data_IF_898320112737
#
_entry.id   IF_898320112737
#
_cell.length_a   1.000
_cell.length_b   1.000
_cell.length_c   1.000
_cell.angle_alpha   90.00
_cell.angle_beta   90.00
_cell.angle_gamma   90.00
#
_symmetry.space_group_name_H-M   'P 1'
#
loop_
_entity.id
_entity.type
_entity.pdbx_description
1 polymer ?
#
# COMPACT_ATOMS: atom_id res chain seq x y z
N UNK A 1 -40.57 32.22 26.35
CA UNK A 1 -40.05 31.85 24.96
C UNK A 1 -38.88 30.66 24.99
N UNK A 2 -39.27 29.50 25.01
CA UNK A 2 -37.84 28.67 25.18
C UNK A 2 -37.27 28.27 23.91
N UNK A 3 -36.22 28.57 23.94
CA UNK A 3 -35.27 28.33 22.53
C UNK A 3 -35.27 26.54 22.68
N UNK A 4 -35.80 25.85 21.80
CA UNK A 4 -35.20 24.47 20.79
C UNK A 4 -33.66 24.98 21.07
N UNK A 5 -33.25 23.74 21.73
CA UNK A 5 -31.63 23.44 21.06
C UNK A 5 -31.70 22.45 19.98
N UNK A 6 -30.68 22.91 19.15
CA UNK A 6 -30.77 22.08 17.63
C UNK A 6 -30.24 20.84 18.39
N UNK A 7 -30.84 19.90 17.66
CA UNK A 7 -29.88 18.52 18.33
C UNK A 7 -29.25 18.51 17.07
N UNK A 8 -27.97 18.38 17.10
CA UNK A 8 -26.65 17.68 16.64
C UNK A 8 -26.95 16.68 15.90
N UNK A 9 -26.52 16.71 14.58
CA UNK A 9 -26.98 15.57 13.81
C UNK A 9 -25.70 14.61 14.32
N UNK A 10 -26.40 13.28 14.58
CA UNK A 10 -25.74 12.33 15.18
C UNK A 10 -24.50 12.22 13.61
N UNK A 11 -23.44 12.23 13.99
CA UNK A 11 -22.01 11.75 13.13
C UNK A 11 -22.66 10.53 12.45
N UNK A 12 -22.68 10.20 11.72
CA UNK A 12 -23.11 8.93 10.51
C UNK A 12 -21.93 8.11 10.58
N UNK A 13 -22.35 7.07 11.13
CA UNK A 13 -21.08 6.13 11.05
C UNK A 13 -20.87 5.68 9.58
N UNK A 14 -19.31 6.14 9.06
CA UNK A 14 -19.26 5.66 7.91
C UNK A 14 -19.37 4.19 7.91
N UNK A 15 -20.10 4.15 6.35
CA UNK A 15 -20.60 2.98 6.07
C UNK A 15 -19.59 2.70 4.55
N UNK A 16 -19.13 1.41 4.74
CA UNK A 16 -19.03 0.59 3.34
C UNK A 16 -19.90 0.38 2.24
N UNK A 17 -20.11 1.14 1.42
CA UNK A 17 -20.92 1.05 0.37
C UNK A 17 -20.50 -0.19 -0.36
N UNK A 18 -19.48 -0.29 -0.90
CA UNK A 18 -18.68 -0.96 -2.23
C UNK A 18 -18.30 -2.33 -1.73
N UNK A 19 -19.06 -3.44 -1.87
CA UNK A 19 -18.85 -5.18 -2.05
C UNK A 19 -17.65 -5.50 -2.60
N UNK A 20 -16.96 -4.87 -3.17
CA UNK A 20 -15.86 -5.33 -4.27
C UNK A 20 -14.72 -5.11 -3.83
N UNK A 21 -14.51 -4.53 -2.36
CA UNK A 21 -13.06 -5.09 -1.56
C UNK A 21 -12.58 -6.54 -1.57
N UNK A 22 -11.41 -6.66 -1.91
CA UNK A 22 -10.46 -8.29 -1.99
C UNK A 22 -9.17 -8.30 -0.80
N UNK A 23 -9.05 -7.31 -0.21
CA UNK A 23 -8.44 -7.26 1.00
C UNK A 23 -7.30 -6.19 1.11
N UNK A 24 -6.37 -6.02 2.09
CA UNK A 24 -5.61 -5.59 2.41
C UNK A 24 -4.50 -6.09 2.65
N UNK A 25 -2.88 -5.45 2.26
CA UNK A 25 -1.34 -5.81 2.11
C UNK A 25 -0.73 -4.62 2.77
N UNK A 26 -0.30 -4.98 3.81
CA UNK A 26 0.32 -3.79 4.53
C UNK A 26 1.62 -4.53 5.29
N UNK A 27 2.33 -3.50 5.68
CA UNK A 27 3.53 -3.54 6.79
C UNK A 27 3.22 -3.31 8.26
N UNK A 28 3.91 -3.63 9.78
CA UNK A 28 4.20 -3.07 10.83
C UNK A 28 5.16 -2.45 10.68
N UNK A 29 5.09 -1.16 11.18
CA UNK A 29 5.92 -0.08 10.73
C UNK A 29 6.76 0.04 11.96
N UNK A 30 6.23 -0.61 13.16
CA UNK A 30 7.23 -1.14 14.85
C UNK A 30 8.10 -2.37 13.95
N UNK A 31 7.88 -3.13 13.32
CA UNK A 31 9.03 -4.25 13.09
C UNK A 31 10.25 -3.54 11.97
N UNK A 32 9.82 -2.51 11.23
CA UNK A 32 10.70 -1.81 11.16
C UNK A 32 11.22 -0.87 11.56
N UNK A 33 11.02 -0.16 12.43
CA UNK A 33 11.93 0.72 14.10
C UNK A 33 12.69 -0.50 14.36
N UNK A 34 12.43 -1.93 14.56
CA UNK A 34 13.41 -2.81 15.01
C UNK A 34 14.71 -2.68 14.18
N UNK A 35 14.43 -2.84 13.17
CA UNK A 35 15.66 -2.45 12.35
C UNK A 35 16.28 -1.50 11.73
N UNK A 36 15.90 -0.53 12.68
CA UNK A 36 16.59 0.95 12.35
C UNK A 36 18.31 0.94 12.37
N UNK A 37 19.05 2.10 11.56
CA UNK A 37 20.22 2.35 11.53
C UNK A 37 20.05 3.18 11.25
N UNK A 38 21.47 3.99 12.00
CA UNK A 38 22.07 5.49 12.55
C UNK A 38 22.71 5.75 11.13
N UNK A 39 23.62 5.14 10.28
CA UNK A 39 24.63 6.21 9.82
C UNK A 39 23.89 6.22 8.32
N UNK A 40 24.35 7.16 7.79
CA UNK A 40 23.42 7.30 6.38
C UNK A 40 24.24 6.43 5.38
N UNK A 41 23.57 5.92 4.93
CA UNK A 41 24.33 4.70 3.36
C UNK A 41 23.94 5.31 2.12
N UNK A 42 24.60 5.33 1.33
CA UNK A 42 24.33 5.33 -0.18
C UNK A 42 23.32 4.70 -1.15
N UNK A 43 22.80 3.88 -0.85
CA UNK A 43 22.09 3.06 -1.21
C UNK A 43 20.59 2.69 -0.18
N UNK A 44 19.47 2.80 -0.48
CA UNK A 44 17.83 2.40 0.22
C UNK A 44 18.48 1.07 0.84
N UNK A 45 17.66 0.82 2.18
CA UNK A 45 17.86 -0.54 2.67
C UNK A 45 16.64 -1.14 3.32
N UNK A 46 15.42 -0.32 3.11
CA UNK A 46 13.80 -0.32 3.75
C UNK A 46 12.85 -0.29 2.29
N UNK A 47 13.33 1.30 1.95
CA UNK A 47 12.12 1.34 1.19
C UNK A 47 11.42 0.61 -0.11
N UNK A 48 12.88 0.72 -0.69
CA UNK A 48 12.63 -0.61 -1.52
C UNK A 48 12.22 -2.08 -1.47
N UNK A 49 12.82 -2.46 -0.92
CA UNK A 49 12.06 -4.28 0.16
C UNK A 49 10.86 -4.27 0.35
N UNK A 50 10.30 -3.07 1.03
CA UNK A 50 9.11 -2.52 1.67
C UNK A 50 8.24 -2.65 0.43
N UNK A 51 8.30 -1.68 -0.37
CA UNK A 51 7.31 -1.55 -1.43
C UNK A 51 7.19 -3.03 -2.48
N UNK A 52 8.60 -3.87 -2.72
CA UNK A 52 8.51 -4.99 -3.64
C UNK A 52 7.71 -5.73 -2.67
N UNK A 53 7.63 -5.92 -1.98
CA UNK A 53 7.17 -7.03 -0.73
C UNK A 53 5.34 -6.88 -0.99
N UNK A 54 4.96 -4.92 -0.77
CA UNK A 54 3.48 -4.85 -0.81
C UNK A 54 3.60 -4.91 -2.34
N UNK A 55 4.42 -4.98 -3.53
CA UNK A 55 3.69 -5.27 -5.16
C UNK A 55 3.62 -6.17 -4.80
N UNK A 56 4.23 -7.36 -4.25
CA UNK A 56 4.45 -9.02 -4.67
C UNK A 56 3.13 -9.42 -3.96
N UNK A 57 2.57 -8.80 -2.92
CA UNK A 57 1.54 -9.65 -2.19
C UNK A 57 0.20 -8.90 -2.63
N UNK A 58 0.71 -7.78 -3.51
CA UNK A 58 -1.03 -7.32 -4.07
C UNK A 58 -1.34 -7.73 -5.19
N UNK A 59 0.28 -8.15 -6.20
CA UNK A 59 0.11 -9.38 -7.30
C UNK A 59 -0.42 -9.94 -7.21
N UNK A 60 -0.59 -10.72 -6.02
CA UNK A 60 -0.78 -12.54 -5.52
C UNK A 60 -1.97 -12.17 -5.20
N UNK A 61 -2.66 -11.13 -4.66
CA UNK A 61 -3.69 -10.92 -4.22
C UNK A 61 -5.35 -10.69 -5.10
N UNK A 62 -4.76 -9.81 -6.43
CA UNK A 62 -5.13 -9.84 -7.84
C UNK A 62 -5.31 -10.98 -8.28
N UNK A 63 -4.10 -11.85 -8.61
CA UNK A 63 -4.36 -12.85 -9.00
C UNK A 63 -5.14 -13.99 -8.25
N UNK A 64 -5.31 -14.05 -7.20
CA UNK A 64 -6.44 -14.71 -6.75
C UNK A 64 -8.08 -14.50 -6.75
N UNK A 65 -8.39 -13.68 -7.38
CA UNK A 65 -8.91 -12.46 -7.84
C UNK A 65 -9.09 -12.68 -9.44
N UNK A 66 -8.82 -12.99 -10.14
CA UNK A 66 -8.86 -13.40 -11.39
C UNK A 66 -8.31 -12.14 -12.48
N UNK A 67 -8.01 -11.04 -11.34
CA UNK A 67 -7.29 -10.22 -11.60
C UNK A 67 -6.17 -9.74 -12.22
N UNK A 68 -5.59 -9.85 -13.53
CA UNK A 68 -4.24 -9.90 -14.20
C UNK A 68 -3.77 -8.67 -14.20
N UNK A 69 -3.52 -8.29 -12.68
CA UNK A 69 -2.64 -6.67 -12.46
C UNK A 69 -1.11 -7.22 -11.73
N UNK A 70 -0.24 -7.60 -12.64
CA UNK A 70 1.49 -7.76 -12.14
C UNK A 70 2.09 -6.65 -11.44
N UNK A 71 2.66 -6.09 -10.48
CA UNK A 71 3.91 -5.40 -10.35
C UNK A 71 4.25 -5.92 -9.55
N UNK A 72 5.84 -5.07 -9.57
CA UNK A 72 6.72 -5.38 -8.93
C UNK A 72 7.72 -3.70 -8.56
N UNK A 73 8.42 -3.33 -7.36
CA UNK A 73 9.07 -2.67 -7.29
C UNK A 73 10.81 -2.86 -7.47
N UNK A 74 11.06 -2.04 -8.22
CA UNK A 74 12.68 -1.65 -8.57
C UNK A 74 13.44 -0.70 -8.35
N UNK A 75 14.41 -0.98 -7.73
CA UNK A 75 15.18 0.22 -7.64
C UNK A 75 16.67 0.34 -8.17
N UNK A 76 17.01 0.56 -9.07
CA UNK A 76 18.66 1.27 -9.98
C UNK A 76 19.09 1.43 -9.62
N UNK A 77 19.70 1.20 -8.32
CA UNK A 77 20.66 2.57 -7.53
C UNK A 77 22.18 2.73 -7.79
N UNK A 78 22.78 2.52 -9.44
CA UNK A 78 23.65 3.27 -10.00
C UNK A 78 22.40 4.78 -10.61
N UNK A 79 21.47 4.21 -10.98
CA UNK A 79 20.90 5.70 -11.38
C UNK A 79 20.06 6.31 -10.84
N UNK A 80 20.13 5.81 -9.34
CA UNK A 80 19.15 6.63 -8.14
C UNK A 80 17.86 6.41 -8.89
N UNK A 81 17.20 5.45 -8.96
CA UNK A 81 15.78 5.33 -9.74
C UNK A 81 15.13 4.47 -9.08
N UNK A 82 13.69 4.39 -8.38
CA UNK A 82 12.86 3.99 -7.69
C UNK A 82 11.56 3.38 -8.52
N UNK A 83 11.19 2.12 -9.15
CA UNK A 83 10.10 2.21 -9.64
C UNK A 83 8.98 1.17 -9.72
N UNK A 84 7.52 1.30 -9.94
CA UNK A 84 7.03 -0.13 -10.16
C UNK A 84 6.69 -0.16 -11.40
N UNK A 85 6.99 -1.17 -11.77
CA UNK A 85 7.18 -1.94 -13.04
C UNK A 85 5.94 -2.06 -13.13
N UNK A 86 4.87 -2.73 -14.24
CA UNK A 86 3.35 -2.72 -14.15
C UNK A 86 3.10 -3.81 -15.23
N UNK A 87 2.40 -4.91 -15.39
CA UNK A 87 2.25 -5.79 -16.50
C UNK A 87 0.88 -6.74 -16.68
N UNK A 88 0.39 -7.30 -17.14
CA UNK A 88 -0.75 -7.90 -17.42
C UNK A 88 -0.34 -9.13 -17.53
N UNK A 89 0.75 -9.73 -17.40
CA UNK A 89 1.53 -11.26 -17.43
C UNK A 89 1.93 -10.94 -16.07
N UNK A 90 2.29 -12.20 -15.73
CA UNK A 90 3.40 -12.66 -14.79
C UNK A 90 4.79 -12.02 -15.37
N UNK A 91 5.70 -12.10 -14.33
CA UNK A 91 7.17 -11.51 -15.14
C UNK A 91 8.50 -11.65 -13.60
N UNK A 92 9.26 -12.44 -14.04
CA UNK A 92 10.16 -12.51 -12.81
C UNK A 92 10.71 -11.04 -12.43
N UNK A 93 11.85 -10.71 -11.99
CA UNK A 93 12.51 -10.06 -11.69
C UNK A 93 12.98 -9.21 -12.18
N UNK A 94 14.24 -10.40 -13.12
CA UNK A 94 15.03 -10.23 -14.01
C UNK A 94 14.56 -9.34 -15.42
N UNK A 95 13.04 -9.59 -15.40
CA UNK A 95 12.34 -9.18 -16.78
C UNK A 95 11.83 -7.73 -16.40
N UNK A 96 11.38 -7.94 -15.56
CA UNK A 96 11.04 -6.27 -14.28
C UNK A 96 12.21 -5.32 -14.52
N UNK A 97 13.44 -5.73 -14.11
CA UNK A 97 14.62 -4.81 -14.08
C UNK A 97 14.98 -4.25 -15.60
N UNK A 98 14.72 -5.49 -16.52
CA UNK A 98 15.71 -5.31 -18.16
C UNK A 98 14.46 -4.19 -18.26
N UNK A 99 13.05 -4.39 -18.60
CA UNK A 99 11.87 -3.35 -18.62
C UNK A 99 12.32 -2.38 -18.52
N UNK A 100 12.30 -2.00 -16.65
CA UNK A 100 12.50 -0.74 -16.55
C UNK A 100 13.83 0.01 -16.90
N UNK A 101 14.94 -0.27 -17.08
CA UNK A 101 16.19 -0.04 -17.58
C UNK A 101 15.53 0.62 -19.14
N UNK A 102 14.94 -0.46 -20.24
CA UNK A 102 14.35 0.00 -21.43
C UNK A 102 13.89 1.16 -21.25
N UNK A 103 12.94 1.09 -20.26
CA UNK A 103 11.51 2.12 -20.51
C UNK A 103 12.54 3.22 -20.19
N UNK A 104 13.42 3.54 -19.07
CA UNK A 104 14.17 4.99 -18.93
C UNK A 104 14.95 5.27 -19.96
N UNK A 105 15.52 4.40 -21.10
CA UNK A 105 16.22 4.51 -22.16
C UNK A 105 15.20 4.89 -23.31
N UNK A 106 14.27 4.40 -23.50
CA UNK A 106 13.07 4.94 -24.67
C UNK A 106 12.92 6.95 -24.03
N UNK A 107 12.76 6.73 -22.91
CA UNK A 107 11.97 8.02 -22.14
C UNK A 107 13.54 9.04 -21.84
N UNK A 108 14.69 8.77 -22.03
CA UNK A 108 15.96 9.91 -21.97
C UNK A 108 15.79 9.87 -20.48
N UNK A 109 15.21 9.19 -19.56
CA UNK A 109 16.02 9.37 -18.10
C UNK A 109 16.84 8.38 -17.83
N UNK A 110 17.31 7.53 -18.19
CA UNK A 110 18.25 6.34 -18.11
C UNK A 110 19.55 7.52 -17.22
N UNK A 111 20.15 8.33 -18.09
CA UNK A 111 21.29 9.34 -18.01
C UNK A 111 22.37 9.14 -18.61
N UNK A 112 22.78 7.66 -19.60
CA UNK A 112 23.74 7.56 -20.26
C UNK A 112 23.40 6.73 -21.54
N UNK A 113 23.96 7.80 -22.47
CA UNK A 113 23.22 7.22 -24.22
C UNK A 113 23.86 6.14 -24.71
N UNK A 114 24.99 5.41 -24.06
CA UNK A 114 25.80 4.51 -24.37
C UNK A 114 25.19 3.29 -23.91
N UNK A 115 23.72 2.86 -23.04
CA UNK A 115 23.62 1.80 -22.61
C UNK A 115 22.49 1.28 -23.75
N UNK A 116 23.29 -0.05 -24.09
CA UNK A 116 22.36 -0.87 -25.05
C UNK A 116 20.72 -1.56 -24.26
N UNK A 117 19.50 -1.52 -25.08
CA UNK A 117 18.60 -2.36 -25.04
C UNK A 117 18.63 -3.45 -24.07
N UNK A 118 18.06 -3.77 -23.04
CA UNK A 118 17.93 -5.37 -22.58
C UNK A 118 16.87 -6.34 -23.14
N UNK A 119 17.39 -7.89 -23.40
CA UNK A 119 15.78 -8.46 -23.91
C UNK A 119 15.11 -8.29 -22.91
N UNK A 120 13.95 -8.09 -23.32
CA UNK A 120 12.16 -8.49 -22.28
C UNK A 120 11.46 -9.51 -23.11
N UNK A 121 11.28 -10.36 -22.45
CA UNK A 121 10.29 -11.53 -23.45
C UNK A 121 9.01 -11.37 -23.34
N UNK A 122 8.43 -10.87 -22.03
CA UNK A 122 7.24 -10.70 -21.51
C UNK A 122 6.15 -8.91 -22.41
N UNK A 123 5.55 -9.49 -23.27
CA UNK A 123 4.51 -8.49 -23.91
C UNK A 123 3.52 -7.71 -23.58
N UNK A 124 3.39 -8.37 -21.63
CA UNK A 124 2.55 -7.83 -21.09
C UNK A 124 2.81 -6.66 -20.10
N UNK A 125 3.59 -6.28 -20.21
CA UNK A 125 4.24 -4.67 -19.65
C UNK A 125 3.94 -3.73 -20.25
N UNK A 126 3.11 -2.95 -19.03
CA UNK A 126 2.21 -1.72 -19.60
C UNK A 126 2.76 -0.37 -19.43
N UNK A 127 3.62 -0.42 -18.73
CA UNK A 127 4.40 0.62 -18.08
C UNK A 127 5.01 0.88 -17.48
N UNK A 128 5.93 1.82 -16.55
CA UNK A 128 6.88 1.86 -15.57
C UNK A 128 6.29 3.65 -14.83
N UNK A 129 6.22 3.24 -13.68
CA UNK A 129 5.95 4.54 -12.54
C UNK A 129 7.13 4.29 -11.75
N UNK A 130 7.71 5.62 -11.84
CA UNK A 130 8.95 5.68 -10.83
C UNK A 130 9.20 7.03 -10.69
N UNK A 131 9.96 7.24 -9.37
CA UNK A 131 10.26 8.20 -8.82
C UNK A 131 12.53 8.72 -9.28
N UNK A 132 12.54 9.60 -9.47
CA UNK A 132 14.20 9.96 -9.42
C UNK A 132 14.62 10.35 -7.64
N UNK A 133 15.96 9.78 -7.68
CA UNK A 133 16.16 9.84 -6.29
C UNK A 133 17.69 10.59 -6.26
N UNK A 134 18.14 11.12 -7.69
CA UNK A 134 19.51 11.72 -8.22
C UNK A 134 20.00 12.67 -7.42
N UNK A 135 19.05 13.45 -6.68
CA UNK A 135 19.04 14.61 -6.05
C UNK A 135 19.53 14.29 -4.48
N UNK A 136 19.57 12.95 -3.88
CA UNK A 136 19.92 12.26 -2.40
C UNK A 136 21.01 12.12 -2.60
N UNK A 137 22.23 12.04 -1.68
CA UNK A 137 23.13 11.96 -1.37
C UNK A 137 23.29 10.73 -0.53
N UNK A 138 22.51 10.82 0.31
CA UNK A 138 22.50 9.68 1.34
C UNK A 138 21.32 9.26 2.13
N UNK A 139 20.94 8.17 2.40
CA UNK A 139 20.06 8.08 2.62
C UNK A 139 20.03 7.23 4.70
N UNK A 140 19.11 7.66 5.58
CA UNK A 140 19.01 7.39 7.14
C UNK A 140 17.84 6.38 6.94
N UNK A 141 17.44 6.04 8.33
CA UNK A 141 16.42 5.33 8.92
C UNK A 141 14.92 6.26 8.47
N UNK A 142 14.93 7.26 9.77
CA UNK A 142 14.31 8.40 9.44
C UNK A 142 13.72 8.62 7.69
N UNK A 143 14.69 9.14 7.22
CA UNK A 143 14.25 9.54 5.60
C UNK A 143 14.11 8.52 4.49
N UNK A 144 14.44 7.82 5.17
CA UNK A 144 13.94 6.66 3.98
C UNK A 144 12.25 5.94 4.68
N UNK A 145 11.99 6.18 6.33
CA UNK A 145 10.91 5.74 6.59
C UNK A 145 9.74 6.97 5.83
N UNK A 146 10.44 8.11 5.70
CA UNK A 146 9.38 9.39 4.89
C UNK A 146 8.85 9.08 3.75
N UNK A 147 10.36 8.70 2.82
CA UNK A 147 10.13 8.61 1.74
C UNK A 147 9.25 7.22 1.49
N UNK A 148 9.30 6.62 2.19
CA UNK A 148 8.31 4.81 1.92
C UNK A 148 6.95 5.54 1.63
N UNK A 149 6.27 6.53 3.14
CA UNK A 149 4.93 6.70 3.47
C UNK A 149 4.73 7.89 1.90
N UNK A 150 5.56 8.83 1.61
CA UNK A 150 5.64 9.54 -0.05
C UNK A 150 5.50 8.70 -1.31
N UNK A 151 6.27 7.77 -1.34
CA UNK A 151 6.12 6.85 -2.59
C UNK A 151 4.84 6.26 -2.75
N UNK A 152 4.75 5.61 -1.61
CA UNK A 152 3.19 4.87 -1.51
C UNK A 152 2.31 5.65 -1.89
N UNK A 153 1.85 7.12 -0.82
CA UNK A 153 0.86 7.96 -1.73
C UNK A 153 1.18 8.33 -2.82
N UNK A 154 2.06 8.81 -3.68
CA UNK A 154 2.34 9.48 -4.55
C UNK A 154 2.43 8.71 -5.89
N UNK A 155 3.00 7.51 -6.20
CA UNK A 155 3.29 6.39 -6.65
C UNK A 155 1.48 5.91 -7.10
N UNK A 156 1.27 5.74 -6.01
CA UNK A 156 -0.41 4.54 -6.32
C UNK A 156 -0.99 4.71 -7.57
N UNK A 157 -1.26 6.39 -7.04
CA UNK A 157 -2.26 7.11 -8.04
C UNK A 157 -1.73 6.51 -9.28
N UNK A 158 -0.88 6.80 -10.06
CA UNK A 158 -0.21 6.95 -11.22
C UNK A 158 -0.55 5.35 -11.43
N UNK A 159 -0.11 4.73 -10.96
CA UNK A 159 -0.10 2.53 -10.74
C UNK A 159 -1.83 2.31 -11.29
N UNK A 160 -2.58 2.67 -10.81
CA UNK A 160 -3.94 2.56 -10.75
C UNK A 160 -4.25 3.18 -11.97
N UNK A 161 -3.87 4.37 -12.10
CA UNK A 161 -4.62 5.18 -13.69
C UNK A 161 -4.22 4.35 -14.53
N UNK A 162 -3.12 3.83 -14.25
CA UNK A 162 -2.04 3.08 -15.53
C UNK A 162 -3.04 1.58 -15.33
N UNK A 163 -3.43 1.30 -14.43
CA UNK A 163 -4.37 -0.51 -14.78
C UNK A 163 -5.35 0.09 -15.53
N UNK A 164 -6.42 0.77 -15.14
CA UNK A 164 -7.74 1.37 -15.56
C UNK A 164 -6.98 1.81 -17.17
N UNK A 165 -6.51 2.34 -17.41
CA UNK A 165 -6.02 2.52 -18.85
C UNK A 165 -5.99 1.81 -19.89
N UNK A 166 -5.50 0.41 -19.12
CA UNK A 166 -5.31 -1.01 -19.99
C UNK A 166 -6.30 -1.75 -19.87
N UNK A 167 -7.36 -1.29 -19.31
CA UNK A 167 -8.87 -2.28 -18.66
C UNK A 167 -8.41 -3.07 -17.72
N UNK A 168 -7.76 -3.01 -16.89
CA UNK A 168 -7.69 -3.55 -16.09
C UNK A 168 -8.34 -3.20 -14.60
N UNK A 169 -9.47 -4.06 -13.94
CA UNK A 169 -9.73 -3.60 -12.73
C UNK A 169 -9.40 -3.73 -11.23
N UNK A 170 -7.94 -3.05 -11.93
CA UNK A 170 -7.26 -3.17 -10.27
C UNK A 170 -7.43 -1.38 -9.33
N UNK A 171 -8.13 -1.31 -8.82
CA UNK A 171 -8.16 -0.22 -7.96
C UNK A 171 -7.64 -0.69 -6.22
N UNK A 172 -6.52 -0.07 -6.44
CA UNK A 172 -5.75 0.19 -4.89
C UNK A 172 -5.70 1.56 -4.32
N UNK A 173 -5.57 1.76 -3.05
CA UNK A 173 -5.47 2.69 -2.43
C UNK A 173 -4.70 2.64 -1.38
N UNK A 174 -3.42 3.52 -0.83
CA UNK A 174 -2.74 3.63 0.26
C UNK A 174 -3.64 4.11 1.82
N UNK A 175 -3.57 3.20 2.40
CA UNK A 175 -3.93 3.55 3.31
C UNK A 175 -2.63 3.55 5.07
N UNK A 176 -3.17 4.60 5.75
CA UNK A 176 -1.70 4.66 7.13
C UNK A 176 -2.70 4.62 7.91
N UNK A 177 -2.77 4.15 8.93
CA UNK A 177 -3.12 3.89 9.79
C UNK A 177 -2.23 4.02 11.35
N UNK A 178 -1.77 5.09 11.32
CA UNK A 178 -0.43 5.89 12.16
C UNK A 178 -0.82 5.19 13.88
N UNK A 179 -1.46 5.50 14.04
CA UNK A 179 -2.35 5.07 15.59
C UNK A 179 -1.91 3.53 15.95
N UNK A 180 -2.56 2.25 14.86
CA UNK A 180 -2.04 0.86 14.51
C UNK A 180 -0.94 0.91 13.91
N UNK A 181 0.21 1.77 13.68
CA UNK A 181 1.38 1.44 13.30
C UNK A 181 1.44 0.36 12.14
N UNK A 182 0.16 0.44 11.11
CA UNK A 182 0.27 0.19 9.53
C UNK A 182 -0.02 0.52 8.32
N UNK A 183 0.68 0.65 7.46
CA UNK A 183 0.98 1.05 6.34
C UNK A 183 0.84 -0.14 5.12
N UNK A 184 0.12 0.24 4.60
CA UNK A 184 -0.49 -0.25 3.26
C UNK A 184 -1.22 -0.30 1.79
N UNK A 185 -1.80 -1.28 1.33
CA UNK A 185 -2.87 -0.59 0.39
C UNK A 185 -4.45 -1.63 0.21
N UNK A 186 -5.13 -1.51 -0.03
CA UNK A 186 -6.38 -1.64 0.08
C UNK A 186 -6.88 -1.81 -1.47
N UNK A 187 -7.35 -3.03 -1.50
CA UNK A 187 -7.73 -3.68 -3.15
C UNK A 187 -9.02 -3.77 -3.12
N UNK A 188 -9.44 -3.88 -4.35
CA UNK A 188 -11.07 -3.85 -4.44
C UNK A 188 -11.15 -4.11 -6.12
N UNK A 189 -12.03 -4.88 -6.89
CA UNK A 189 -12.46 -5.20 -8.23
C UNK A 189 -13.19 -3.86 -8.72
N UNK A 190 -13.75 -3.22 -7.91
CA UNK A 190 -14.49 -2.40 -8.45
C UNK A 190 -14.56 -0.74 -7.26
N UNK A 191 -14.68 0.21 -8.39
CA UNK A 191 -14.47 1.33 -7.54
C UNK A 191 -15.15 1.65 -6.72
N UNK A 192 -14.35 2.90 -5.44
CA UNK A 192 -15.05 2.83 -4.06
C UNK A 192 -14.71 4.38 -4.16
N UNK A 193 -15.11 5.13 -3.31
CA UNK A 193 -14.77 6.38 -2.27
C UNK A 193 -13.60 5.95 -1.50
N UNK A 194 -12.09 6.18 -2.21
CA UNK A 194 -11.10 6.33 -1.59
C UNK A 194 -10.86 6.74 -0.55
N UNK A 195 -11.65 8.26 0.01
CA UNK A 195 -11.16 9.12 1.04
C UNK A 195 -12.06 8.27 2.05
N UNK A 196 -13.39 8.25 1.36
CA UNK A 196 -14.37 7.63 2.42
C UNK A 196 -14.45 6.11 3.22
N UNK A 197 -13.96 5.46 2.01
CA UNK A 197 -14.47 3.71 2.44
C UNK A 197 -12.50 2.85 2.49
N UNK A 198 -11.82 3.78 1.89
CA UNK A 198 -10.18 2.62 2.07
C UNK A 198 -9.82 2.85 3.92
N UNK A 199 -9.38 3.86 4.53
CA UNK A 199 -9.20 3.55 5.89
C UNK A 199 -10.28 2.87 6.67
N UNK A 200 -11.70 3.08 6.57
CA UNK A 200 -12.76 2.32 7.23
C UNK A 200 -12.55 0.61 6.71
N UNK A 201 -12.14 0.38 5.84
CA UNK A 201 -12.14 -1.11 5.47
C UNK A 201 -10.96 -1.69 5.59
N UNK A 202 -9.74 -0.83 5.88
CA UNK A 202 -8.40 -1.26 6.24
C UNK A 202 -8.75 -1.70 7.75
N UNK A 203 -9.52 -0.51 8.49
CA UNK A 203 -9.74 -1.30 9.56
C UNK A 203 -10.55 -2.05 10.01
N UNK A 204 -11.71 -1.75 9.33
CA UNK A 204 -12.49 -3.42 9.57
C UNK A 204 -11.71 -4.48 9.08
N UNK A 205 -11.01 -4.88 8.28
CA UNK A 205 -9.71 -5.78 7.72
C UNK A 205 -9.28 -5.99 8.72
N UNK A 206 -8.73 -5.13 9.53
CA UNK A 206 -7.77 -5.63 10.81
C UNK A 206 -8.05 -5.96 11.51
N UNK A 207 -9.35 -5.75 12.24
CA UNK A 207 -10.15 -5.72 13.33
C UNK A 207 -10.78 -7.80 12.89
N UNK A 208 -11.20 -7.97 11.62
CA UNK A 208 -11.83 -9.39 11.06
C UNK A 208 -10.71 -10.57 11.31
N UNK A 209 -9.43 -10.08 11.60
CA UNK A 209 -7.98 -10.55 11.32
C UNK A 209 -7.59 -10.84 12.80
N UNK A 210 -8.21 -10.06 13.86
CA UNK A 210 -7.24 -10.15 15.14
C UNK A 210 -6.14 -9.42 15.30
N UNK A 211 -5.81 -8.31 13.82
CA UNK A 211 -4.85 -7.52 13.65
C UNK A 211 -4.52 -6.05 13.81
N UNK A 212 -5.82 -5.85 14.58
CA UNK A 212 -6.20 -4.48 15.23
C UNK A 212 -5.75 -4.85 16.11
N UNK A 213 -4.99 -3.48 17.07
CA UNK A 213 -4.47 -3.14 18.67
C UNK A 213 -5.59 -2.09 19.30
N UNK A 214 -6.66 -2.90 20.02
CA UNK A 214 -7.16 -2.04 20.61
C UNK A 214 -8.70 -2.50 20.74
N UNK A 215 -8.93 -2.97 20.63
CA UNK A 215 -10.71 -3.74 20.26
C UNK A 215 -10.68 -5.21 20.58
N UNK A 216 -10.10 -5.42 22.32
CA UNK A 216 -10.61 -6.00 23.31
C UNK A 216 -11.65 -5.26 23.88
N UNK A 217 -12.54 -5.32 23.19
CA UNK A 217 -13.81 -4.24 23.88
C UNK A 217 -14.08 -6.02 25.12
N UNK A 218 -13.73 -4.75 25.89
CA UNK A 218 -13.98 -5.62 27.49
C UNK A 218 -15.08 -6.60 27.62
N UNK A 219 -14.77 -7.66 26.90
CA UNK A 219 -15.54 -9.18 27.46
C UNK A 219 -15.76 -9.16 28.60
N UNK A 220 -16.11 -7.41 30.06
CA UNK A 220 -16.08 -8.06 31.20
C UNK A 220 -17.25 -8.91 31.48
N UNK A 221 -16.89 -10.18 31.53
CA UNK A 221 -17.90 -11.30 31.96
C UNK A 221 -19.38 -10.59 33.28
N UNK A 222 -20.83 -10.39 32.62
CA UNK A 222 -21.36 -9.59 33.61
C UNK A 222 -21.92 -10.72 34.07
N UNK A 223 -21.22 -11.00 35.68
CA UNK A 223 -21.52 -11.64 36.73
C UNK A 223 -22.88 -11.08 37.40
N UNK A 224 -23.97 -11.75 36.88
CA UNK A 224 -25.28 -11.63 37.27
C UNK A 224 -25.29 -12.13 39.20
N UNK A 225 -25.09 -11.02 40.17
CA UNK A 225 -25.12 -11.24 41.30
C UNK A 225 -26.58 -11.08 41.44
N UNK A 226 -27.10 -12.58 41.62
CA UNK A 226 -28.72 -12.82 42.44
C UNK A 226 -28.40 -12.72 43.54
N UNK A 227 -29.07 -11.63 44.21
CA UNK A 227 -29.28 -11.79 45.44
C UNK A 227 -30.56 -12.72 46.22
N UNK A 228 -30.00 -13.40 46.40
CA UNK A 228 -30.53 -14.30 47.22
C UNK A 228 -31.35 -14.09 48.75
N UNK A 229 -32.60 -13.86 48.39
CA UNK A 229 -33.77 -13.34 49.32
C UNK A 229 -33.90 -14.55 50.55
N UNK A 230 -33.00 -14.66 51.51
CA UNK A 230 -33.27 -15.27 52.80
C UNK A 230 -35.19 -15.31 52.67
N UNK A 231 -36.08 -16.59 52.46
CA UNK A 231 -36.74 -16.71 53.23
C UNK A 231 -37.00 -17.75 54.17
N UNK A 232 -36.95 -17.00 55.30
CA UNK A 232 -37.62 -17.54 56.80
C UNK A 232 -36.96 -18.39 57.46
#
# INVERSE_FOLDING_TARGET
MTQTKRRGRKKQTPIISNTGFIGSVFIDTLELQKKSYYFARKKLQIVHHVLDGLSGATSALFKEHNISAYMSCVYLHKQKKIGFVLSTKPFEQSDGVAYFINYLIEKNFYGNEDVEYQEVFNTGFIGVVFADLSSIDRFNFEFEMGMLTKLMKDMIIPVKELFLRHNVPAYISTSHLEEQNKLGFVLSVKPYDERAEADLYFETYLIERGLFIGDEEDDIDKIVIRKTAELR
#
